data_IF_333688860376
#
_entry.id   IF_333688860376
#
_cell.length_a   1.000
_cell.length_b   1.000
_cell.length_c   1.000
_cell.angle_alpha   90.00
_cell.angle_beta   90.00
_cell.angle_gamma   90.00
#
_symmetry.space_group_name_H-M   'P 1'
#
loop_
_entity.id
_entity.type
_entity.pdbx_description
1 polymer ?
#
# COMPACT_ATOMS: atom_id res chain seq x y z
N UNK A 1 6.05 6.73 -0.41
CA UNK A 1 7.36 6.66 0.37
C UNK A 1 7.36 6.98 1.60
N UNK A 2 6.37 6.39 2.33
CA UNK A 2 5.98 6.47 3.82
C UNK A 2 6.67 5.30 4.12
N UNK A 3 6.45 4.31 3.84
CA UNK A 3 7.24 2.81 4.46
C UNK A 3 8.86 2.96 3.94
N UNK A 4 9.38 3.46 2.95
CA UNK A 4 10.88 3.62 2.66
C UNK A 4 11.35 4.89 3.61
N UNK A 5 10.49 5.94 4.15
CA UNK A 5 11.21 7.15 5.04
C UNK A 5 10.88 6.44 6.51
N UNK A 6 10.08 5.62 6.69
CA UNK A 6 10.01 4.97 8.50
C UNK A 6 10.97 4.32 8.75
N UNK A 7 11.69 3.03 7.52
CA UNK A 7 12.42 2.61 7.84
C UNK A 7 13.85 3.13 7.63
N UNK A 8 14.04 4.17 6.94
CA UNK A 8 15.09 4.36 6.53
C UNK A 8 15.89 3.97 5.26
N UNK A 9 15.16 3.26 4.52
CA UNK A 9 15.84 2.80 2.88
C UNK A 9 16.01 3.76 2.01
N UNK A 10 16.44 4.11 1.25
CA UNK A 10 16.73 4.76 0.19
C UNK A 10 15.78 3.79 -1.12
N UNK A 11 15.15 4.55 -2.13
CA UNK A 11 14.23 3.76 -2.95
C UNK A 11 15.18 3.10 -4.05
N UNK A 12 15.89 3.97 -4.60
CA UNK A 12 17.02 3.99 -5.74
C UNK A 12 17.87 2.33 -5.37
N UNK A 13 18.39 1.79 -4.17
CA UNK A 13 19.12 0.90 -3.69
C UNK A 13 18.03 -0.19 -3.56
N UNK A 14 16.83 0.13 -2.71
CA UNK A 14 16.04 -1.06 -2.80
C UNK A 14 15.54 -1.57 -4.53
N UNK A 15 15.22 -0.67 -5.42
CA UNK A 15 15.18 -0.81 -6.98
C UNK A 15 16.49 -2.21 -7.45
N UNK A 16 17.46 -1.27 -7.00
CA UNK A 16 18.22 -2.25 -7.36
C UNK A 16 18.61 -3.44 -6.81
N UNK A 17 18.29 -3.93 -5.69
CA UNK A 17 18.22 -5.34 -5.15
C UNK A 17 17.08 -6.11 -5.42
N UNK A 18 15.95 -5.18 -6.07
CA UNK A 18 14.25 -6.49 -6.45
C UNK A 18 14.80 -6.35 -7.81
N UNK A 19 15.56 -5.68 -8.49
CA UNK A 19 16.08 -6.00 -10.17
C UNK A 19 16.43 -7.49 -10.06
N UNK A 20 17.10 -7.87 -9.38
CA UNK A 20 17.52 -8.80 -9.15
C UNK A 20 17.09 -10.34 -8.99
N UNK A 21 16.19 -10.18 -9.05
CA UNK A 21 14.92 -11.25 -9.27
C UNK A 21 14.97 -12.65 -7.91
N UNK A 22 15.37 -11.66 -7.01
CA UNK A 22 15.44 -12.67 -5.44
C UNK A 22 14.06 -12.88 -4.79
N UNK A 23 13.80 -13.72 -4.36
CA UNK A 23 12.02 -14.13 -3.81
C UNK A 23 12.38 -13.07 -2.87
N UNK A 24 10.98 -12.68 -2.07
CA UNK A 24 10.37 -12.06 -1.11
C UNK A 24 11.13 -11.86 0.31
N UNK A 25 11.66 -13.32 0.66
CA UNK A 25 12.57 -13.65 1.47
C UNK A 25 14.12 -13.12 1.88
N UNK A 26 14.32 -12.81 0.34
CA UNK A 26 15.75 -12.57 0.35
C UNK A 26 16.22 -10.77 0.20
N UNK A 27 14.52 -10.59 -0.06
CA UNK A 27 14.06 -8.89 -0.26
C UNK A 27 14.48 -9.10 1.60
N UNK A 28 13.37 -9.29 1.98
CA UNK A 28 13.29 -9.48 3.77
C UNK A 28 14.35 -9.34 4.38
N UNK A 29 15.27 -9.87 4.13
CA UNK A 29 16.38 -10.36 4.96
C UNK A 29 17.76 -9.00 4.39
N UNK A 30 17.65 -8.39 3.26
CA UNK A 30 18.32 -7.21 2.56
C UNK A 30 17.59 -6.16 3.11
N UNK A 31 16.01 -6.21 3.15
CA UNK A 31 16.05 -4.61 4.00
C UNK A 31 16.04 -4.54 5.38
N UNK A 32 16.15 -5.69 6.05
CA UNK A 32 16.76 -5.79 7.47
C UNK A 32 18.00 -5.50 8.15
N UNK A 33 18.84 -5.89 6.92
CA UNK A 33 20.56 -5.82 7.12
C UNK A 33 20.37 -3.85 6.82
N UNK A 34 19.88 -3.13 5.97
CA UNK A 34 19.94 -1.83 4.84
C UNK A 34 19.26 -1.09 5.40
N UNK A 35 18.12 -1.00 6.37
CA UNK A 35 17.32 -0.26 7.24
C UNK A 35 18.22 0.27 8.61
N UNK A 36 18.48 1.58 8.04
CA UNK A 36 18.87 2.84 8.72
C UNK A 36 18.23 3.40 10.07
N UNK A 37 16.89 2.78 10.06
CA UNK A 37 16.22 2.83 11.29
C UNK A 37 15.14 1.79 11.55
N UNK A 38 16.08 0.90 12.62
CA UNK A 38 15.16 -0.32 12.94
C UNK A 38 14.07 0.10 14.06
N UNK A 39 12.88 -0.86 13.73
CA UNK A 39 11.38 -0.55 14.26
C UNK A 39 11.13 -1.78 14.85
N UNK A 40 10.73 -1.63 16.28
CA UNK A 40 9.99 -2.66 16.93
C UNK A 40 8.64 -3.12 16.34
N UNK A 41 8.18 -4.37 16.79
CA UNK A 41 7.45 -4.99 16.17
C UNK A 41 5.83 -4.31 16.39
N UNK A 42 6.10 -3.27 17.58
CA UNK A 42 4.18 -2.56 17.84
C UNK A 42 4.77 -0.51 17.14
N UNK A 43 5.50 -0.54 16.67
CA UNK A 43 5.85 0.34 15.65
C UNK A 43 5.00 0.21 14.12
N UNK A 44 5.28 -1.01 13.53
CA UNK A 44 4.46 -1.43 13.25
C UNK A 44 3.33 -1.82 12.92
N UNK A 45 2.74 -1.87 14.17
CA UNK A 45 1.62 -2.38 13.90
C UNK A 45 0.76 -0.60 14.15
N UNK A 46 1.37 0.08 14.58
CA UNK A 46 1.08 1.84 14.93
C UNK A 46 1.03 2.13 13.24
N UNK A 47 2.15 1.98 12.97
CA UNK A 47 2.29 2.30 10.76
C UNK A 47 1.23 1.46 10.37
N UNK A 48 0.69 0.30 10.17
CA UNK A 48 0.33 0.08 9.37
C UNK A 48 -1.33 0.40 9.86
N UNK A 49 -2.11 0.46 11.26
CA UNK A 49 -3.19 0.56 11.96
C UNK A 49 -3.50 2.33 11.20
N UNK A 50 -2.03 3.00 11.06
CA UNK A 50 -2.67 4.33 10.36
C UNK A 50 -2.68 4.24 8.70
N UNK A 51 -1.94 3.50 8.35
CA UNK A 51 -2.09 3.71 7.20
C UNK A 51 -3.00 2.79 6.21
N UNK A 52 -3.51 1.64 7.15
CA UNK A 52 -4.93 1.14 6.58
C UNK A 52 -6.17 2.49 6.90
N UNK A 53 -6.21 3.43 7.58
CA UNK A 53 -6.64 4.43 7.49
C UNK A 53 -6.79 5.45 6.97
N UNK A 54 -6.27 5.68 6.27
CA UNK A 54 -5.39 6.92 5.38
C UNK A 54 -6.75 7.12 4.75
N UNK A 55 -7.47 8.00 4.10
CA UNK A 55 -8.28 8.33 3.46
C UNK A 55 -8.02 9.94 2.57
N UNK A 56 -9.07 9.51 1.35
CA UNK A 56 -8.79 11.04 0.55
C UNK A 56 -8.80 12.54 1.55
N UNK A 57 -7.60 13.46 1.84
CA UNK A 57 -8.13 14.46 2.67
C UNK A 57 -8.45 15.83 1.44
N UNK A 58 -8.10 16.10 0.51
CA UNK A 58 -8.83 16.96 -0.02
C UNK A 58 -9.77 16.74 -1.27
N UNK A 59 -10.94 17.75 -1.54
CA UNK A 59 -11.58 18.08 -2.48
C UNK A 59 -11.13 16.93 -3.76
N UNK A 60 -10.53 17.67 -4.35
CA UNK A 60 -9.55 16.45 -5.70
C UNK A 60 -8.97 15.24 -5.51
N UNK A 61 -8.53 14.77 -4.46
CA UNK A 61 -8.16 13.53 -4.01
C UNK A 61 -9.79 11.86 -3.73
N UNK A 62 -10.87 13.15 -3.06
CA UNK A 62 -11.82 12.60 -2.68
C UNK A 62 -12.88 11.97 -4.11
N UNK A 63 -12.85 13.43 -4.78
CA UNK A 63 -13.06 12.54 -6.34
C UNK A 63 -12.81 12.02 -6.85
N UNK A 64 -11.28 11.38 -7.14
CA UNK A 64 -10.67 10.24 -8.15
C UNK A 64 -10.61 9.55 -7.21
N UNK A 65 -10.88 9.07 -6.08
CA UNK A 65 -11.40 7.92 -5.01
C UNK A 65 -12.56 7.78 -5.95
N UNK A 66 -13.60 8.31 -5.32
CA UNK A 66 -15.00 8.19 -5.82
C UNK A 66 -15.32 7.78 -7.42
N UNK A 67 -14.41 8.58 -7.98
CA UNK A 67 -14.21 8.14 -9.59
C UNK A 67 -13.72 6.24 -9.74
N UNK A 68 -12.66 6.11 -9.21
CA UNK A 68 -11.90 4.95 -9.08
C UNK A 68 -13.14 3.84 -8.61
N UNK A 69 -14.05 3.60 -7.35
CA UNK A 69 -14.87 3.36 -7.21
C UNK A 69 -16.05 3.12 -7.42
N UNK A 70 -16.71 3.87 -7.98
CA UNK A 70 -17.62 3.79 -9.16
C UNK A 70 -17.36 3.71 -10.22
N UNK A 71 -16.15 3.44 -10.77
CA UNK A 71 -15.87 2.84 -12.37
C UNK A 71 -16.33 1.24 -12.55
N UNK A 72 -16.74 0.50 -11.98
CA UNK A 72 -17.90 -0.58 -11.79
C UNK A 72 -19.06 -0.85 -11.20
N UNK A 73 -20.26 -0.95 -12.04
CA UNK A 73 -21.20 -1.33 -10.93
C UNK A 73 -21.27 -2.01 -9.54
N UNK A 74 -20.50 -2.70 -9.59
CA UNK A 74 -19.79 -3.61 -8.35
C UNK A 74 -19.42 -2.56 -6.90
N UNK A 75 -18.58 -2.02 -7.90
CA UNK A 75 -17.68 -0.39 -6.53
C UNK A 75 -18.62 0.18 -6.58
N UNK A 76 -19.66 0.45 -7.63
CA UNK A 76 -20.61 1.76 -7.30
C UNK A 76 -21.45 1.19 -5.84
N UNK A 77 -21.86 -0.22 -5.59
CA UNK A 77 -22.64 -0.14 -4.58
C UNK A 77 -21.65 -0.81 -2.95
N UNK A 78 -20.61 -0.63 -3.18
CA UNK A 78 -19.83 -0.85 -2.06
C UNK A 78 -19.48 0.64 -0.78
N UNK A 79 -20.87 0.89 -0.14
CA UNK A 79 -20.27 1.97 0.48
C UNK A 79 -19.52 1.91 1.84
N UNK A 80 -18.84 0.12 1.94
CA UNK A 80 -17.66 -0.19 2.55
C UNK A 80 -16.14 0.49 2.36
N UNK A 81 -16.12 0.64 1.26
CA UNK A 81 -15.21 1.37 0.96
C UNK A 81 -14.62 2.55 0.81
N UNK A 82 -13.95 3.01 2.18
CA UNK A 82 -13.66 4.09 2.79
C UNK A 82 -12.00 4.46 2.90
N UNK A 83 -11.14 3.66 2.95
CA UNK A 83 -9.63 4.33 2.44
C UNK A 83 -9.10 4.21 1.57
N UNK A 84 -7.84 4.46 1.12
CA UNK A 84 -6.95 4.25 0.31
C UNK A 84 -6.85 2.52 0.11
N UNK A 85 -6.94 2.04 0.96
CA UNK A 85 -6.66 0.28 0.78
C UNK A 85 -7.79 -0.06 0.41
N UNK A 86 -9.12 -0.15 1.13
CA UNK A 86 -10.72 -0.81 0.88
C UNK A 86 -10.26 -0.54 -0.95
N UNK A 87 -9.95 0.15 -1.32
CA UNK A 87 -10.10 1.23 -2.98
C UNK A 87 -9.19 0.35 -3.34
N UNK A 88 -7.96 0.16 -3.24
CA UNK A 88 -7.25 -0.61 -4.00
C UNK A 88 -7.19 -2.29 -3.86
N UNK A 89 -7.56 -2.73 -2.90
CA UNK A 89 -7.96 -4.00 -2.64
C UNK A 89 -9.64 -4.58 -3.54
N UNK A 90 -10.48 -3.53 -3.71
CA UNK A 90 -11.25 -3.80 -4.78
C UNK A 90 -10.84 -3.98 -5.74
N UNK A 91 -10.16 -2.61 -6.72
CA UNK A 91 -9.54 -2.81 -7.90
C UNK A 91 -8.92 -3.91 -8.26
N UNK A 92 -8.12 -4.35 -7.22
CA UNK A 92 -7.13 -5.96 -7.96
C UNK A 92 -8.26 -6.43 -7.85
N UNK A 93 -8.91 -6.83 -6.70
CA UNK A 93 -10.19 -8.04 -6.80
C UNK A 93 -10.55 -8.08 -8.32
N UNK A 94 -11.31 -6.54 -8.82
CA UNK A 94 -11.78 -6.18 -9.93
C UNK A 94 -11.11 -6.93 -11.51
N UNK A 95 -9.68 -6.65 -11.06
CA UNK A 95 -8.66 -6.87 -11.98
C UNK A 95 -7.76 -8.30 -12.25
N UNK A 96 -7.52 -8.98 -10.86
CA UNK A 96 -6.84 -9.89 -11.21
C UNK A 96 -7.09 -11.15 -10.62
N UNK A 97 -8.58 -11.23 -9.93
CA UNK A 97 -8.43 -12.56 -9.40
C UNK A 97 -10.52 -12.60 -8.79
N UNK A 98 -11.12 -11.59 -8.91
CA UNK A 98 -12.82 -11.38 -8.63
C UNK A 98 -13.45 -12.31 -10.51
N UNK A 99 -13.64 -12.95 -10.01
CA UNK A 99 -14.50 -13.51 -11.05
C UNK A 99 -15.92 -12.00 -10.64
N UNK A 100 -15.94 -11.06 -11.89
CA UNK A 100 -17.17 -10.23 -12.16
C UNK A 100 -18.12 -11.05 -12.28
#
# INVERSE_FOLDING_TARGET
>A
QSLLNFIGIDAAALRVEVAKGKGDGDVLAWIREHATQQRLAHEFDAFNQWHEKRTATTPDRRLKMNTIQASTPAGAARDDVASWFDLLDMDDHASFGGKI
#
